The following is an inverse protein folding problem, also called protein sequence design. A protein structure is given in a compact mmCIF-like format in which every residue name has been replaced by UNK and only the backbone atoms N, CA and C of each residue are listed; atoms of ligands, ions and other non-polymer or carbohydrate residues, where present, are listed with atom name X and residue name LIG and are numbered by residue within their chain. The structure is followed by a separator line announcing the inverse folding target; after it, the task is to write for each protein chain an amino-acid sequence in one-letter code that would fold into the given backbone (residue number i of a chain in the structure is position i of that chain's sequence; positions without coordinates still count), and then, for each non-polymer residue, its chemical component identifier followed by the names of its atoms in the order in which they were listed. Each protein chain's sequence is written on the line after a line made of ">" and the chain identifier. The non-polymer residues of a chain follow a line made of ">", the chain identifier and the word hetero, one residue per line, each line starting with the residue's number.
data_IF_057621414062
#
_entry.id   IF_057621414062
#
_cell.length_a   1.000
_cell.length_b   1.000
_cell.length_c   1.000
_cell.angle_alpha   90.00
_cell.angle_beta   90.00
_cell.angle_gamma   90.00
#
_symmetry.space_group_name_H-M   'P 1'
#
loop_
_entity.id
_entity.type
_entity.pdbx_description
1 polymer ?
#
# COMPACT_ATOMS: atom_id res chain seq x y z
N UNK A 1 -5.76 5.96 -10.62
CA UNK A 1 -4.77 5.65 -10.79
C UNK A 1 -4.55 4.54 -10.67
N UNK A 2 -3.43 4.16 -11.59
CA UNK A 2 -2.84 2.76 -11.58
C UNK A 2 -1.55 2.23 -11.06
N UNK A 3 -2.16 1.83 -9.26
CA UNK A 3 -1.76 1.49 -8.46
C UNK A 3 -0.75 0.35 -8.81
N UNK A 4 -1.43 -0.89 -9.22
CA UNK A 4 -0.38 -1.77 -9.89
C UNK A 4 0.70 -1.64 -11.23
N UNK A 5 1.17 -0.28 -11.48
CA UNK A 5 2.10 0.32 -12.23
C UNK A 5 2.92 1.02 -11.49
N UNK A 6 2.86 1.17 -9.95
CA UNK A 6 3.63 2.60 -9.25
C UNK A 6 4.60 1.04 -8.37
N UNK A 7 5.81 1.13 -8.41
CA UNK A 7 6.73 0.25 -7.41
C UNK A 7 6.44 0.74 -6.44
N UNK A 8 6.52 -0.42 -5.43
CA UNK A 8 6.96 -0.16 -3.87
C UNK A 8 8.29 1.18 -3.86
N UNK A 9 8.81 1.16 -4.63
CA UNK A 9 10.35 2.16 -4.67
C UNK A 9 11.06 1.12 -6.05
N UNK A 10 12.30 2.49 -5.82
CA UNK A 10 13.31 2.13 -7.03
C UNK A 10 14.60 0.96 -6.10
N UNK A 11 14.82 0.98 -4.45
CA UNK A 11 15.68 0.20 -4.28
C UNK A 11 14.84 -0.09 -2.59
N UNK A 12 13.55 -0.47 -2.61
CA UNK A 12 13.65 -1.02 -1.19
C UNK A 12 14.44 -1.86 -0.14
N UNK A 13 14.02 -1.76 0.86
CA UNK A 13 13.98 -0.67 1.65
C UNK A 13 14.38 0.54 1.68
N UNK A 14 15.50 0.69 1.05
CA UNK A 14 16.14 2.24 1.11
C UNK A 14 15.48 3.36 0.75
N UNK A 15 15.01 2.71 -0.44
CA UNK A 15 14.28 4.02 -1.19
C UNK A 15 12.86 3.46 -1.36
N UNK A 16 11.56 3.90 -1.08
CA UNK A 16 10.39 3.54 -1.51
C UNK A 16 9.97 4.82 -2.32
N UNK A 17 8.44 4.32 -2.86
CA UNK A 17 7.28 5.39 -3.23
C UNK A 17 5.89 5.23 -2.43
N UNK A 18 5.66 6.37 -1.92
CA UNK A 18 4.18 6.67 -1.38
C UNK A 18 3.30 7.58 -1.99
N UNK A 19 2.18 6.89 -1.84
CA UNK A 19 1.03 7.64 -2.66
C UNK A 19 0.38 8.42 -1.33
N UNK A 20 0.64 9.88 -1.40
CA UNK A 20 0.01 10.71 -0.24
C UNK A 20 -1.48 10.62 -0.22
N UNK A 21 -2.09 10.58 0.53
CA UNK A 21 -3.79 10.33 0.76
C UNK A 21 -3.72 11.77 1.81
N UNK A 22 -3.31 12.43 3.41
CA UNK A 22 -3.33 13.34 3.74
C UNK A 22 -2.40 14.30 3.89
N UNK A 23 -2.18 15.45 3.61
CA UNK A 23 -0.99 16.57 3.14
C UNK A 23 -0.86 16.54 4.38
N UNK A 24 0.14 17.19 4.65
CA UNK A 24 0.30 17.70 6.35
C UNK A 24 -0.35 19.00 6.45
N UNK A 25 -1.03 19.41 7.72
CA UNK A 25 -1.61 20.67 8.33
C UNK A 25 -2.70 21.02 7.26
N UNK A 26 -3.49 19.67 6.42
CA UNK A 26 -4.66 20.15 5.66
C UNK A 26 -5.54 19.57 6.80
N UNK A 27 -6.95 20.53 6.36
CA UNK A 27 -8.43 20.11 6.97
C UNK A 27 -8.71 18.73 7.48
N UNK A 28 -9.51 18.49 8.30
CA UNK A 28 -9.33 17.08 9.25
C UNK A 28 -10.21 16.05 8.22
N UNK A 29 -10.03 15.82 7.30
CA UNK A 29 -10.50 14.83 6.36
C UNK A 29 -9.76 13.70 5.67
N UNK A 30 -9.92 12.66 6.90
CA UNK A 30 -9.32 11.26 5.98
C UNK A 30 -9.75 10.65 4.40
N UNK A 31 -9.16 11.24 4.09
CA UNK A 31 -9.05 10.33 2.66
C UNK A 31 -8.66 9.11 2.36
N UNK A 32 -8.57 8.78 1.57
CA UNK A 32 -8.21 7.20 1.22
C UNK A 32 -8.37 7.02 -0.19
N UNK A 33 -7.39 6.35 -1.03
CA UNK A 33 -6.99 5.72 -2.46
C UNK A 33 -8.47 4.49 -2.50
N UNK A 34 -9.45 4.66 -2.85
CA UNK A 34 -9.58 2.96 -3.15
C UNK A 34 -9.16 2.19 -4.75
N UNK A 35 -8.49 1.38 -3.95
CA UNK A 35 -7.49 0.59 -5.00
C UNK A 35 -8.40 0.17 -6.12
N UNK A 36 -9.40 -0.29 -6.20
CA UNK A 36 -9.92 -1.14 -7.40
C UNK A 36 -10.06 0.53 -8.39
N UNK A 37 -10.86 1.20 -8.10
CA UNK A 37 -10.98 2.95 -8.99
C UNK A 37 -9.76 3.46 -9.38
N UNK A 38 -8.81 3.41 -8.16
CA UNK A 38 -7.47 4.54 -8.12
C UNK A 38 -8.59 6.14 -7.87
N UNK A 39 -9.54 6.39 -7.36
CA UNK A 39 -10.04 7.43 -6.68
C UNK A 39 -9.81 7.53 -5.60
N UNK A 40 -9.66 8.99 -5.23
CA UNK A 40 -9.59 9.46 -3.85
C UNK A 40 -10.90 9.62 -2.88
N UNK A 41 -11.38 8.51 -2.04
CA UNK A 41 -12.56 8.70 -1.56
C UNK A 41 -12.32 9.27 -0.10
N UNK A 42 -13.22 10.20 0.65
CA UNK A 42 -13.82 10.47 1.92
C UNK A 42 -13.79 9.04 2.55
N UNK A 43 -13.30 8.75 3.05
CA UNK A 43 -13.13 7.53 4.37
C UNK A 43 -13.89 8.24 5.45
N UNK A 44 -13.55 9.45 6.19
CA UNK A 44 -14.37 9.81 6.92
C UNK A 44 -13.58 11.50 7.30
N UNK A 45 -14.50 12.32 8.55
CA UNK A 45 -14.19 13.61 8.90
C UNK A 45 -13.75 13.28 9.99
N UNK A 46 -12.29 13.33 10.70
CA UNK A 46 -11.82 13.75 12.01
C UNK A 46 -13.12 14.18 12.65
N UNK A 47 -13.38 13.43 14.35
CA UNK A 47 -14.07 13.93 14.63
C UNK A 47 -13.67 14.90 16.36
N UNK A 48 -12.47 15.33 16.10
CA UNK A 48 -11.27 15.37 17.11
C UNK A 48 -10.54 17.24 16.07
N UNK A 49 -10.79 17.90 16.96
CA UNK A 49 -9.86 19.18 16.09
C UNK A 49 -8.63 18.84 16.00
N UNK A 50 -8.04 18.35 15.56
CA UNK A 50 -6.67 17.86 15.18
C UNK A 50 -6.09 17.63 13.42
N UNK A 51 -5.10 18.25 13.31
CA UNK A 51 -4.71 17.66 11.67
C UNK A 51 -3.36 17.14 11.53
N UNK A 52 -3.11 15.99 10.84
CA UNK A 52 -1.78 15.41 10.58
C UNK A 52 -0.54 16.60 10.81
N UNK A 53 0.29 16.17 11.71
CA UNK A 53 1.66 16.93 12.03
C UNK A 53 2.68 16.51 10.51
N UNK A 54 2.36 15.66 9.79
CA UNK A 54 3.25 14.78 8.94
C UNK A 54 2.38 14.67 7.51
N UNK A 55 2.54 14.36 6.50
CA UNK A 55 2.09 14.16 4.92
C UNK A 55 1.84 11.97 5.13
N UNK A 56 0.94 11.97 5.37
CA UNK A 56 0.36 11.04 5.29
C UNK A 56 0.15 9.71 4.28
N UNK A 57 -0.01 8.46 3.84
CA UNK A 57 -0.15 7.87 2.79
C UNK A 57 0.46 6.50 3.00
N UNK A 58 0.32 5.48 1.93
CA UNK A 58 0.94 4.49 1.79
C UNK A 58 1.84 3.75 1.17
N UNK A 59 2.45 2.60 1.23
CA UNK A 59 3.37 2.29 -0.30
C UNK A 59 2.53 1.13 -1.15
N UNK A 60 2.73 1.72 -2.25
CA UNK A 60 1.91 0.55 -3.34
C UNK A 60 2.60 -0.41 -3.35
N UNK A 61 1.80 -1.64 -4.14
CA UNK A 61 2.23 -3.11 -4.19
C UNK A 61 2.89 -3.49 -2.27
N UNK A 62 2.29 -3.11 -1.53
CA UNK A 62 2.74 -3.86 0.42
C UNK A 62 1.66 -4.47 0.87
N UNK A 63 2.24 -5.42 1.30
CA UNK A 63 0.61 -5.76 2.55
C UNK A 63 0.77 -6.05 3.77
N UNK A 64 0.71 -5.38 4.92
CA UNK A 64 0.64 -5.28 6.30
C UNK A 64 -0.14 -6.33 6.75
N UNK A 65 -0.28 -6.24 8.29
CA UNK A 65 -0.71 -7.32 8.64
C UNK A 65 -2.36 -7.43 9.13
N UNK A 66 -2.90 -6.28 9.10
CA UNK A 66 -4.41 -5.87 8.85
C UNK A 66 -4.53 -6.39 7.29
N UNK A 67 -4.02 -6.35 6.56
CA UNK A 67 -4.53 -6.72 4.88
C UNK A 67 -4.51 -5.20 4.30
N UNK A 68 -3.97 -4.28 4.32
CA UNK A 68 -3.80 -2.98 4.12
C UNK A 68 -2.49 -2.55 3.09
N UNK A 69 -1.93 -1.96 2.44
CA UNK A 69 -0.91 -1.31 1.87
C UNK A 69 -0.14 -0.44 3.16
N UNK A 70 0.89 -0.73 3.91
CA UNK A 70 2.28 -0.26 4.47
C UNK A 70 1.75 1.19 4.68
N UNK A 71 1.31 1.96 5.90
CA UNK A 71 1.20 3.08 6.14
C UNK A 71 2.72 3.89 6.62
N UNK A 72 2.39 5.10 5.93
CA UNK A 72 3.84 5.81 5.76
C UNK A 72 3.91 7.37 6.26
N UNK A 73 4.14 7.94 7.68
CA UNK A 73 4.42 8.90 7.52
C UNK A 73 5.59 9.86 6.88
N UNK A 74 5.34 10.90 6.01
CA UNK A 74 6.52 11.45 5.33
C UNK A 74 6.68 13.05 6.32
N UNK A 75 7.51 12.77 6.58
CA UNK A 75 8.34 14.14 7.42
C UNK A 75 8.38 15.32 6.55
N UNK A 76 7.32 16.40 6.42
CA UNK A 76 7.83 17.78 5.15
C UNK A 76 6.93 18.77 5.86
N UNK A 77 7.65 20.27 6.09
CA UNK A 77 6.61 21.38 5.97
C UNK A 77 5.95 21.63 4.89
N UNK A 78 6.12 20.81 3.90
CA UNK A 78 5.29 21.46 2.83
C UNK A 78 4.22 20.13 2.66
N UNK A 79 2.67 20.33 2.34
CA UNK A 79 1.93 19.90 2.19
C UNK A 79 2.18 19.87 0.82
N UNK A 80 1.85 17.79 0.35
CA UNK A 80 1.75 17.04 -1.05
C UNK A 80 1.00 16.61 -1.26
N UNK A 81 -0.04 17.58 -2.47
CA UNK A 81 -1.40 16.87 -2.74
C UNK A 81 -1.70 15.51 -2.57
N UNK A 82 -2.40 14.81 -1.72
CA UNK A 82 -3.34 14.06 -2.21
C UNK A 82 -3.40 13.51 -3.49
N UNK A 83 -2.99 12.14 -3.63
CA UNK A 83 -3.12 11.18 -4.50
C UNK A 83 -1.53 11.65 -5.68
N UNK A 84 -0.78 12.41 -4.50
CA UNK A 84 0.58 12.38 -5.61
C UNK A 84 1.85 11.22 -4.86
N UNK A 85 2.66 11.22 -5.57
CA UNK A 85 3.22 9.79 -5.64
C UNK A 85 4.86 10.55 -4.92
N UNK A 86 5.47 10.45 -3.75
CA UNK A 86 6.54 10.84 -3.41
C UNK A 86 7.51 9.75 -2.99
N UNK A 87 8.78 9.78 -3.52
CA UNK A 87 10.06 8.90 -3.44
C UNK A 87 10.48 9.30 -1.95
N UNK A 88 10.82 8.53 -1.08
CA UNK A 88 11.24 8.56 0.44
C UNK A 88 12.03 7.42 0.78
N UNK A 89 13.32 8.00 2.04
CA UNK A 89 14.09 7.40 2.89
C UNK A 89 13.38 6.90 4.16
N UNK A 90 13.03 5.51 4.40
CA UNK A 90 12.48 5.09 5.97
C UNK A 90 13.59 5.34 6.99
N UNK A 91 12.98 6.04 7.94
CA UNK A 91 14.22 6.24 8.89
C UNK A 91 13.83 5.55 10.39
N UNK A 92 12.58 5.35 10.35
CA UNK A 92 12.05 4.38 11.63
C UNK A 92 10.78 3.94 11.39
N UNK A 93 10.19 3.42 12.38
CA UNK A 93 8.49 3.33 12.76
C UNK A 93 8.11 3.40 13.90
N UNK A 94 7.10 3.68 13.93
CA UNK A 94 5.89 4.02 15.41
C UNK A 94 4.82 2.77 15.11
N UNK A 95 5.36 1.89 16.28
CA UNK A 95 4.79 0.51 16.47
C UNK A 95 3.18 1.07 17.59
N UNK A 96 2.10 1.20 17.24
CA UNK A 96 0.83 0.93 17.66
C UNK A 96 -0.08 -0.30 17.57
N UNK A 97 -0.93 0.13 18.33
CA UNK A 97 -2.01 -1.18 18.11
C UNK A 97 -3.41 -0.19 18.21
N UNK A 98 -4.45 -0.87 17.41
CA UNK A 98 -5.99 -0.17 17.50
C UNK A 98 -7.18 -1.42 17.63
N UNK A 99 -8.41 -0.83 17.59
CA UNK A 99 -9.34 -1.65 17.43
C UNK A 99 -9.72 -2.56 15.87
N UNK A 100 -8.42 -2.50 15.59
CA UNK A 100 -8.54 -3.80 13.88
C UNK A 100 -7.05 -4.01 14.14
N UNK A 101 -6.18 -3.99 15.39
CA UNK A 101 -5.18 -4.58 15.47
C UNK A 101 -3.15 -4.14 15.64
N UNK A 102 -2.63 -4.94 14.42
CA UNK A 102 -1.46 -4.33 14.78
C UNK A 102 -1.49 -3.04 13.59
N UNK A 103 -1.23 -1.86 13.96
CA UNK A 103 -0.73 -0.58 13.32
C UNK A 103 0.32 -0.15 13.07
N UNK A 104 1.60 -0.45 12.48
CA UNK A 104 2.48 -0.16 12.59
C UNK A 104 2.43 1.53 11.41
N UNK A 105 3.33 2.33 11.82
CA UNK A 105 3.52 3.47 10.58
C UNK A 105 4.58 3.43 10.01
N UNK A 106 5.63 3.90 9.02
CA UNK A 106 6.63 4.05 8.55
C UNK A 106 6.91 5.21 8.64
N UNK A 107 8.14 5.96 9.36
CA UNK A 107 8.49 7.33 9.29
C UNK A 107 9.63 7.38 8.60
N UNK A 108 9.29 8.13 7.60
CA UNK A 108 10.03 8.41 6.25
C UNK A 108 10.71 10.02 6.12
N UNK A 109 11.71 10.31 5.83
CA UNK A 109 11.81 11.82 4.63
C UNK A 109 11.82 11.89 3.81
N UNK A 110 11.72 12.94 2.75
CA UNK A 110 11.60 12.94 1.06
C UNK A 110 13.69 12.45 0.85
N UNK A 111 13.40 11.34 -0.14
CA UNK A 111 14.56 10.88 -0.88
C UNK A 111 15.31 12.63 -1.28
N UNK A 112 17.12 12.25 -1.17
CA UNK A 112 17.81 13.30 -1.21
C UNK A 112 17.36 14.13 -2.62
N UNK A 113 17.47 12.90 -3.84
CA UNK A 113 16.79 13.57 -5.21
C UNK A 113 15.76 14.92 -4.82
N UNK A 114 14.98 14.48 -3.97
CA UNK A 114 13.54 15.61 -4.11
C UNK A 114 13.92 16.41 -3.54
N UNK A 115 14.44 16.48 -1.38
CA UNK A 115 15.09 17.20 -0.67
C UNK A 115 16.35 17.01 -0.26
N UNK A 116 17.52 17.13 -0.23
CA UNK A 116 18.62 17.20 0.13
C UNK A 116 18.58 17.51 1.62
N UNK A 117 18.02 18.50 2.05
CA UNK A 117 17.76 19.24 3.38
C UNK A 117 17.70 18.15 4.60
N UNK A 118 16.97 17.15 3.92
CA UNK A 118 16.50 16.21 4.82
C UNK A 118 17.46 14.79 5.01
N UNK A 119 18.73 15.22 4.26
CA UNK A 119 20.01 14.31 4.43
C UNK A 119 20.59 13.70 5.75
N UNK A 120 20.27 14.96 6.48
CA UNK A 120 21.41 14.78 8.15
C UNK A 120 20.45 13.47 9.08
N UNK A 121 18.80 13.45 8.75
CA UNK A 121 18.11 12.28 9.44
C UNK A 121 18.29 11.40 9.04
N UNK A 122 18.84 10.24 9.54
CA UNK A 122 19.40 8.83 8.90
C UNK A 122 18.33 7.77 10.23
N UNK A 123 17.96 8.50 11.17
CA UNK A 123 17.13 7.69 12.26
C UNK A 123 15.95 8.53 12.88
N UNK A 124 15.11 7.91 12.93
CA UNK A 124 13.67 8.60 14.04
C UNK A 124 14.35 9.78 15.05
N UNK A 125 15.02 8.87 15.77
CA UNK A 125 15.69 9.86 16.89
C UNK A 125 16.63 11.39 16.33
N UNK A 126 16.92 11.37 14.91
CA UNK A 126 17.58 12.74 14.67
C UNK A 126 16.50 13.95 14.58
N UNK A 127 15.23 13.58 14.70
CA UNK A 127 13.88 14.29 14.33
C UNK A 127 14.28 15.15 15.65
N UNK A 128 13.99 16.53 15.35
CA UNK A 128 13.45 17.14 16.67
C UNK A 128 12.27 16.12 17.37
N UNK A 129 12.68 15.79 19.01
CA UNK A 129 11.77 15.80 19.98
C UNK A 129 10.38 16.20 19.96
N UNK A 130 10.39 17.49 19.94
CA UNK A 130 8.91 17.83 19.92
C UNK A 130 8.13 17.45 18.22
N UNK A 131 8.39 17.05 17.65
CA UNK A 131 7.90 16.79 16.28
C UNK A 131 7.65 15.63 16.44
N UNK A 132 8.45 14.26 17.12
CA UNK A 132 7.82 12.76 17.41
C UNK A 132 6.97 13.18 18.59
N UNK A 133 6.93 13.49 19.63
CA UNK A 133 6.00 13.91 20.52
C UNK A 133 4.66 14.35 19.56
N UNK A 134 4.67 15.38 19.11
CA UNK A 134 3.51 15.53 18.01
C UNK A 134 2.51 14.92 17.48
N UNK A 135 3.43 13.83 16.71
CA UNK A 135 3.30 12.39 16.18
C UNK A 135 2.94 11.47 17.12
N UNK A 136 3.51 10.91 17.92
CA UNK A 136 2.86 9.87 18.86
C UNK A 136 1.22 10.59 19.56
N UNK A 137 1.33 11.59 19.93
CA UNK A 137 -0.19 12.39 20.68
C UNK A 137 -0.89 12.38 19.35
N UNK A 138 -0.76 12.31 18.58
CA UNK A 138 -1.70 12.76 16.98
C UNK A 138 -2.28 11.10 17.20
N UNK A 139 -1.56 10.12 17.24
CA UNK A 139 -1.93 8.72 16.60
C UNK A 139 -2.68 8.43 18.01
N UNK A 140 -2.13 8.50 19.36
CA UNK A 140 -2.99 8.41 20.34
C UNK A 140 -4.59 8.77 20.80
N UNK A 141 -4.56 10.13 20.29
CA UNK A 141 -6.03 10.67 20.17
C UNK A 141 -6.44 10.94 19.28
N UNK A 142 -6.51 10.88 17.69
CA UNK A 142 -7.28 11.47 16.75
C UNK A 142 -8.62 10.67 16.79
N UNK A 143 -8.83 9.28 16.89
CA UNK A 143 -9.91 9.00 17.41
C UNK A 143 -10.40 8.94 18.21
N UNK A 144 -10.26 9.52 19.31
CA UNK A 144 -10.85 9.55 21.07
C UNK A 144 -12.70 10.40 20.48
N UNK A 145 -12.89 10.77 19.55
CA UNK A 145 -14.11 11.06 19.83
C UNK A 145 -14.68 10.19 18.39
N UNK A 146 -14.57 8.63 17.90
CA UNK A 146 -15.11 8.17 17.27
C UNK A 146 -15.68 7.15 17.94
N UNK A 147 -17.03 6.72 18.50
CA UNK A 147 -17.62 6.16 19.45
C UNK A 147 -16.92 4.40 19.20
N UNK A 148 -16.32 3.91 19.84
CA UNK A 148 -15.64 2.34 19.97
C UNK A 148 -14.66 2.16 19.15
N UNK A 149 -13.88 3.27 18.65
CA UNK A 149 -12.27 3.19 18.26
C UNK A 149 -11.90 3.62 19.76
N UNK A 150 -10.49 3.01 19.36
CA UNK A 150 -8.99 3.71 20.17
C UNK A 150 -7.60 3.55 19.35
N UNK A 151 -6.85 3.84 20.30
CA UNK A 151 -4.89 3.76 19.61
C UNK A 151 -4.09 3.68 20.86
N UNK A 152 -3.42 2.73 20.75
CA UNK A 152 -2.21 2.78 21.23
C UNK A 152 -0.74 2.71 20.86
N UNK A 153 -0.27 3.76 20.93
CA UNK A 153 1.41 3.91 21.04
C UNK A 153 2.04 2.97 21.56
N UNK A 154 3.28 2.06 21.51
CA UNK A 154 3.90 1.35 21.69
C UNK A 154 5.27 1.60 21.78
N UNK A 155 5.69 2.46 21.31
CA UNK A 155 7.10 3.07 21.07
C UNK A 155 7.58 3.25 19.49
N UNK A 156 8.49 3.68 19.27
CA UNK A 156 9.37 3.74 18.01
C UNK A 156 10.26 2.67 18.24
N UNK A 157 10.55 2.34 16.54
CA UNK A 157 11.87 0.99 16.54
C UNK A 157 12.41 2.26 15.29
N UNK A 158 14.04 1.21 15.21
CA UNK A 158 15.02 2.38 13.61
C UNK A 158 14.52 1.65 12.80
N UNK A 159 15.36 2.11 11.64
CA UNK A 159 15.29 1.63 9.98
C UNK A 159 15.33 0.30 10.27
N UNK A 160 15.85 -0.07 10.81
CA UNK A 160 16.20 -1.70 10.16
C UNK A 160 14.83 -2.41 10.66
N UNK A 161 14.28 -1.99 11.51
CA UNK A 161 12.77 -2.36 11.81
C UNK A 161 11.95 -2.13 10.81
N UNK A 162 11.85 -0.81 10.65
CA UNK A 162 11.10 -0.22 8.96
C UNK A 162 11.24 -1.14 7.85
N UNK A 163 12.79 -1.08 8.34
CA UNK A 163 12.94 -2.50 6.86
C UNK A 163 12.36 -3.56 6.66
N UNK A 164 12.53 -4.60 7.85
CA UNK A 164 11.77 -5.46 7.67
C UNK A 164 10.39 -5.56 7.65
N UNK A 165 9.59 -4.65 7.84
CA UNK A 165 7.91 -4.63 7.58
C UNK A 165 8.28 -4.02 6.49
N UNK A 166 8.95 -3.59 5.95
CA UNK A 166 8.65 -2.93 4.51
C UNK A 166 8.67 -4.46 3.64
N UNK A 167 10.00 -5.19 3.72
CA UNK A 167 10.49 -6.22 2.33
C UNK A 167 9.27 -7.04 3.33
N UNK A 168 9.32 -7.37 4.18
CA UNK A 168 7.52 -8.50 4.95
C UNK A 168 6.39 -8.21 3.85
N UNK A 169 6.09 -6.90 3.71
CA UNK A 169 5.02 -6.96 3.21
C UNK A 169 4.67 -6.38 1.68
N UNK A 170 5.78 -6.20 1.07
CA UNK A 170 6.50 -6.97 -0.30
C UNK A 170 5.96 -8.04 -0.43
N UNK A 171 6.73 -8.87 0.35
CA UNK A 171 6.85 -10.24 -0.21
C UNK A 171 5.57 -11.03 0.01
N UNK A 172 4.81 -10.58 1.31
CA UNK A 172 3.32 -10.83 0.91
C UNK A 172 2.20 -10.06 -0.24
N UNK A 173 2.60 -9.62 -0.43
CA UNK A 173 1.65 -8.82 -1.34
C UNK A 173 2.31 -9.66 -2.83
N UNK A 174 3.32 -9.58 -3.17
CA UNK A 174 4.01 -10.87 -4.22
C UNK A 174 3.12 -11.88 -4.16
N UNK A 175 3.39 -12.63 -2.97
CA UNK A 175 2.53 -14.34 -2.95
C UNK A 175 0.93 -13.61 -2.92
N UNK A 176 -0.04 -13.17 -2.93
CA UNK A 176 -1.46 -12.72 -2.99
C UNK A 176 -1.46 -12.96 -4.42
N UNK A 177 -0.40 -11.91 -4.90
CA UNK A 177 -0.61 -11.65 -6.34
C UNK A 177 -0.54 -12.94 -7.46
N UNK A 178 0.70 -13.96 -6.86
CA UNK A 178 0.91 -15.23 -7.35
C UNK A 178 -0.81 -16.48 -7.08
N UNK A 179 -1.14 -15.98 -6.08
CA UNK A 179 -2.00 -16.84 -5.56
C UNK A 179 -3.35 -16.41 -6.46
N UNK A 180 -3.39 -15.32 -6.93
CA UNK A 180 -4.56 -14.92 -7.57
C UNK A 180 -4.26 -15.07 -8.93
N UNK A 181 -3.49 -14.86 -9.53
CA UNK A 181 -3.04 -15.35 -10.99
C UNK A 181 -3.25 -16.88 -11.24
N UNK A 182 -2.94 -17.61 -10.12
CA UNK A 182 -2.56 -18.95 -10.05
C UNK A 182 -4.44 -19.81 -10.11
N UNK A 183 -5.58 -18.99 -9.51
CA UNK A 183 -6.56 -18.97 -9.02
C UNK A 183 -7.32 -18.96 -10.89
N UNK A 184 -7.25 -17.39 -11.46
CA UNK A 184 -7.61 -17.15 -12.25
C UNK A 184 -7.47 -17.89 -13.51
N UNK A 185 -5.63 -18.64 -13.93
CA UNK A 185 -5.74 -19.67 -14.44
C UNK A 185 -6.67 -20.85 -14.30
N UNK A 186 -7.05 -21.78 -13.73
CA UNK A 186 -7.63 -22.51 -13.35
C UNK A 186 -9.16 -22.23 -13.27
N UNK A 187 -9.67 -21.33 -13.68
CA UNK A 187 -11.08 -21.18 -13.67
C UNK A 187 -11.27 -20.90 -15.16
N UNK A 188 -9.68 -20.42 -16.10
CA UNK A 188 -9.55 -19.88 -17.46
C UNK A 188 -9.56 -21.33 -18.38
N UNK A 189 -9.28 -22.36 -17.45
CA UNK A 189 -9.18 -23.77 -18.35
C UNK A 189 -10.49 -24.99 -17.88
N UNK A 190 -11.71 -24.93 -18.51
CA UNK A 190 -12.55 -25.56 -18.98
C UNK A 190 -12.46 -26.33 -19.99
N UNK A 191 -12.64 -27.75 -19.39
CA UNK A 191 -12.82 -28.95 -20.91
C UNK A 191 -12.85 -28.32 -22.16
N UNK A 192 -11.80 -28.09 -23.43
CA UNK A 192 -12.01 -28.28 -24.62
C UNK A 192 -12.79 -29.13 -25.30
N UNK A 193 -13.58 -28.89 -26.24
CA UNK A 193 -14.61 -29.82 -26.75
C UNK A 193 -13.55 -30.79 -27.09
N UNK A 194 -13.52 -32.81 -26.54
CA UNK A 194 -13.93 -33.12 -27.62
C UNK A 194 -14.74 -33.51 -28.38
N UNK A 195 -14.30 -32.86 -29.39
CA UNK A 195 -15.03 -33.30 -30.94
C UNK A 195 -14.92 -34.46 -31.30
N UNK A 196 -16.00 -35.24 -30.85
CA UNK A 196 -16.57 -36.60 -31.48
C UNK A 196 -15.81 -36.90 -33.00
N UNK A 197 -15.49 -38.01 -33.91
CA UNK A 197 -15.01 -38.28 -34.96
C UNK A 197 -16.32 -38.21 -36.02
N UNK A 198 -16.37 -37.03 -36.48
CA UNK A 198 -16.55 -37.20 -38.11
C UNK A 198 -16.88 -37.97 -38.85
N UNK A 199 -18.42 -38.58 -39.38
CA UNK A 199 -18.08 -39.68 -40.11
C UNK A 199 -17.87 -39.27 -41.63
N UNK A 200 -17.10 -39.39 -41.79
CA UNK A 200 -16.65 -38.94 -43.78
C UNK A 200 -17.98 -39.56 -44.76
N UNK A 201 -17.96 -38.55 -45.34
CA UNK A 201 -18.93 -39.20 -46.46
C UNK A 201 -18.22 -38.52 -47.96
N UNK A 202 -17.86 -39.56 -48.42
CA UNK A 202 -17.78 -39.74 -50.12
C UNK A 202 -16.48 -39.30 -50.77
N UNK A 203 -16.06 -39.50 -52.22
CA UNK A 203 -17.31 -40.39 -53.32
C UNK A 203 -17.19 -41.22 -53.66
N UNK A 204 -17.96 -42.27 -54.44
CA UNK A 204 -17.82 -42.85 -55.81
C UNK A 204 -17.15 -42.84 -56.40
N UNK A 205 -16.68 -44.23 -56.78
CA UNK A 205 -16.42 -44.76 -58.21
C UNK A 205 -16.84 -45.91 -58.48
N UNK A 206 -17.86 -45.96 -59.60
CA UNK A 206 -18.33 -47.01 -60.83
C UNK A 206 -18.02 -48.21 -60.83
N UNK A 207 -18.45 -49.27 -61.42
CA UNK A 207 -18.90 -50.22 -62.55
C UNK A 207 -18.83 -51.22 -62.45
N UNK A 208 -20.07 -51.75 -63.15
CA UNK A 208 -20.38 -53.25 -63.78
C UNK A 208 -19.93 -54.38 -63.60
N UNK A 209 -21.16 -55.30 -63.34
CA UNK A 209 -21.50 -56.28 -64.53
C UNK A 209 -21.16 -58.01 -64.38
N UNK A 210 -21.88 -58.51 -63.08
CA UNK A 210 -22.39 -59.72 -63.67
C UNK A 210 -21.69 -60.39 -65.21
N UNK A 211 -21.32 -61.91 -64.93
CA UNK A 211 -21.93 -63.41 -64.90
C UNK A 211 -21.78 -63.79 -63.30
#
# INVERSE_FOLDING_TARGET
>A
MRLDKIPAGENPPGDINVVIEVPVRSDPVKYEMDKESGAMVVDRILGTSMHYPVNYGFIPNTLGGDGDPIDVMVVSDIPINSGAVIAVRPIGVMMMTDDGGVDEKILAVPASRINPAYDEYQNFEDLPQPLREQIEHFFSHYKDLENGKWAKVSGWEGPEAAGDIIMAGIAQHETMELVAKQRDKRKGGGPGDQAGPAANDGPDTQRRQMP
#
